data_IF_966164932603
#
_entry.id   IF_966164932603
#
_cell.length_a   1.000
_cell.length_b   1.000
_cell.length_c   1.000
_cell.angle_alpha   90.00
_cell.angle_beta   90.00
_cell.angle_gamma   90.00
#
_symmetry.space_group_name_H-M   'P 1'
#
loop_
_entity.id
_entity.type
_entity.pdbx_description
1 polymer ?
#
# COMPACT_ATOMS: atom_id res chain seq x y z
N UNK A 1 28.10 -25.65 70.46
CA UNK A 1 27.28 -24.43 69.23
C UNK A 1 27.13 -22.92 69.73
N UNK A 2 27.50 -22.00 70.76
CA UNK A 2 26.79 -21.45 71.66
C UNK A 2 25.62 -20.58 71.02
N UNK A 3 24.76 -20.15 72.18
CA UNK A 3 23.58 -19.77 71.71
C UNK A 3 23.64 -18.19 71.40
N UNK A 4 24.81 -17.76 72.00
CA UNK A 4 25.05 -16.15 71.69
C UNK A 4 25.52 -16.16 70.19
N UNK A 5 25.74 -17.08 69.39
CA UNK A 5 26.06 -16.95 67.79
C UNK A 5 24.91 -17.21 67.01
N UNK A 6 23.98 -17.82 67.46
CA UNK A 6 22.91 -17.89 67.11
C UNK A 6 22.02 -16.36 66.90
N UNK A 7 22.16 -16.14 67.96
CA UNK A 7 21.12 -14.66 68.52
C UNK A 7 21.63 -13.40 67.45
N UNK A 8 23.40 -13.60 66.96
CA UNK A 8 23.75 -12.69 66.49
C UNK A 8 22.94 -12.40 64.89
N UNK A 9 23.19 -14.03 64.96
CA UNK A 9 22.90 -13.91 62.69
C UNK A 9 21.57 -13.95 62.66
N UNK A 10 20.55 -14.47 63.76
CA UNK A 10 19.04 -14.16 63.57
C UNK A 10 18.93 -12.48 63.59
N UNK A 11 19.96 -11.71 64.64
CA UNK A 11 19.76 -10.03 64.52
C UNK A 11 20.14 -9.49 63.07
N UNK A 12 21.43 -10.07 62.65
CA UNK A 12 21.44 -9.59 61.52
C UNK A 12 20.68 -9.77 60.04
N UNK A 13 20.25 -11.17 60.13
CA UNK A 13 18.95 -11.13 59.25
C UNK A 13 17.72 -10.74 59.18
N UNK A 14 17.30 -10.67 60.38
CA UNK A 14 15.93 -9.65 60.62
C UNK A 14 16.52 -7.94 60.21
N UNK A 15 17.31 -7.69 60.39
CA UNK A 15 18.16 -5.65 60.13
C UNK A 15 18.10 -5.81 58.60
N UNK A 16 18.53 -6.97 58.02
CA UNK A 16 18.28 -7.20 56.17
C UNK A 16 17.03 -7.49 56.03
N UNK A 17 16.18 -8.04 56.28
CA UNK A 17 14.94 -7.79 55.95
C UNK A 17 14.03 -6.46 56.02
N UNK A 18 14.35 -6.08 57.32
CA UNK A 18 13.99 -4.77 57.32
C UNK A 18 14.43 -3.39 56.62
N UNK A 19 15.32 -3.82 56.17
CA UNK A 19 16.44 -3.08 55.03
C UNK A 19 15.56 -3.40 53.52
N UNK A 20 15.30 -4.37 53.05
CA UNK A 20 14.52 -4.89 51.76
C UNK A 20 13.16 -4.26 51.95
N UNK A 21 12.58 -4.51 53.14
CA UNK A 21 11.18 -3.69 53.17
C UNK A 21 10.70 -2.42 52.75
N UNK A 22 11.93 -2.03 53.71
CA UNK A 22 12.16 -0.37 53.38
C UNK A 22 12.31 0.34 51.83
N UNK A 23 13.28 -0.34 50.97
CA UNK A 23 12.86 -0.19 50.09
C UNK A 23 12.57 -0.57 48.84
N UNK A 24 11.37 -1.67 48.70
CA UNK A 24 10.37 -2.04 48.90
C UNK A 24 9.01 -1.01 48.87
N UNK A 25 9.24 -0.35 50.34
CA UNK A 25 7.96 0.90 50.55
C UNK A 25 8.26 2.18 49.90
N UNK A 26 9.84 2.03 49.84
CA UNK A 26 10.02 3.93 48.84
C UNK A 26 9.63 3.53 47.45
N UNK A 27 10.16 2.23 47.30
CA UNK A 27 9.85 1.90 45.60
C UNK A 27 8.08 2.10 45.49
N UNK A 28 7.41 1.19 45.91
CA UNK A 28 6.13 1.56 46.20
C UNK A 28 5.35 3.16 46.16
N UNK A 29 6.13 3.73 47.12
CA UNK A 29 5.55 4.95 47.12
C UNK A 29 5.96 5.95 45.91
N UNK A 30 6.82 6.00 45.67
CA UNK A 30 7.34 6.85 44.20
C UNK A 30 6.39 6.22 42.93
N UNK A 31 5.91 4.91 43.01
CA UNK A 31 5.18 4.52 42.13
C UNK A 31 3.68 5.00 42.46
N UNK A 32 3.19 5.15 43.54
CA UNK A 32 1.94 5.75 44.43
C UNK A 32 1.49 7.01 43.62
N UNK A 33 2.94 7.83 43.81
CA UNK A 33 2.50 9.34 43.47
C UNK A 33 2.57 9.50 42.09
N UNK A 34 3.44 8.41 41.43
CA UNK A 34 3.46 8.47 40.09
C UNK A 34 1.61 7.77 39.17
N UNK A 35 1.09 6.96 39.79
CA UNK A 35 -0.14 6.77 39.60
C UNK A 35 -1.36 7.67 40.21
N UNK A 36 -1.42 8.79 41.23
CA UNK A 36 -1.88 9.39 41.72
C UNK A 36 -1.94 11.17 40.24
N UNK A 37 -0.66 11.11 40.00
CA UNK A 37 -0.62 12.25 39.18
C UNK A 37 -0.84 11.78 37.56
N UNK A 38 -1.17 10.74 37.34
CA UNK A 38 -1.79 10.88 35.62
C UNK A 38 -3.30 10.82 35.33
N UNK A 39 -3.85 11.24 36.35
CA UNK A 39 -5.52 10.96 36.16
C UNK A 39 -5.92 12.65 35.41
N UNK A 40 -5.22 13.61 35.69
CA UNK A 40 -5.83 14.66 34.98
C UNK A 40 -4.56 15.03 33.81
N UNK A 41 -3.49 14.32 32.83
CA UNK A 41 -3.32 14.17 31.58
C UNK A 41 -4.52 14.46 30.78
N UNK A 42 -4.60 15.37 29.67
CA UNK A 42 -5.22 15.62 28.64
C UNK A 42 -5.41 14.34 27.86
N UNK A 43 -6.31 14.25 27.00
CA UNK A 43 -6.61 13.14 26.27
C UNK A 43 -5.45 12.47 25.46
N UNK A 44 -4.97 13.47 25.32
CA UNK A 44 -3.69 13.39 23.78
C UNK A 44 -2.47 13.04 24.44
N UNK A 45 -2.14 12.97 26.04
CA UNK A 45 -1.22 12.58 26.55
C UNK A 45 -1.35 11.04 27.11
N UNK A 46 -2.64 10.96 27.54
CA UNK A 46 -2.95 9.75 27.61
C UNK A 46 -2.37 8.21 26.84
N UNK A 47 -2.21 7.18 27.47
CA UNK A 47 -1.35 5.62 26.86
C UNK A 47 -2.90 5.09 26.69
N UNK A 48 -2.62 4.45 25.18
CA UNK A 48 -3.78 3.63 24.66
C UNK A 48 -3.71 2.49 25.18
N UNK A 49 -4.59 1.74 25.70
CA UNK A 49 -4.76 0.29 26.18
C UNK A 49 -4.88 -0.72 24.93
N UNK A 50 -4.01 -1.38 24.12
CA UNK A 50 -4.17 -2.13 23.39
C UNK A 50 -5.46 -2.91 23.21
N UNK A 51 -5.34 -3.28 24.20
CA UNK A 51 -7.15 -3.91 24.31
C UNK A 51 -8.36 -2.76 24.89
N UNK A 52 -8.44 -1.56 24.51
CA UNK A 52 -9.40 -0.70 24.42
C UNK A 52 -10.01 -1.29 23.25
N UNK A 53 -11.57 -0.46 23.78
CA UNK A 53 -12.77 -0.62 22.30
C UNK A 53 -12.24 0.38 21.32
N UNK A 54 -11.64 1.71 21.88
CA UNK A 54 -11.32 2.92 20.79
C UNK A 54 -10.37 2.16 20.18
N UNK A 55 -9.25 1.57 20.83
CA UNK A 55 -7.89 0.80 19.57
C UNK A 55 -8.34 -0.39 18.95
N UNK A 56 -9.14 -1.40 19.21
CA UNK A 56 -9.93 -2.45 18.52
C UNK A 56 -10.72 -1.82 17.39
N UNK A 57 -11.47 -0.49 17.63
CA UNK A 57 -12.06 -0.11 16.87
C UNK A 57 -11.13 0.45 15.68
N UNK A 58 -10.52 1.59 15.50
CA UNK A 58 -9.17 1.90 15.09
C UNK A 58 -8.86 0.87 14.69
N UNK A 59 -8.03 -0.39 14.98
CA UNK A 59 -7.50 -1.15 13.75
C UNK A 59 -7.94 -1.86 13.23
N UNK A 60 -9.82 -1.93 13.41
CA UNK A 60 -10.46 -2.28 12.01
C UNK A 60 -10.44 -1.58 11.03
N UNK A 61 -10.87 0.43 11.45
CA UNK A 61 -10.71 0.87 10.77
C UNK A 61 -9.74 1.18 9.37
N UNK A 62 -8.27 0.79 10.17
CA UNK A 62 -7.37 1.01 9.53
C UNK A 62 -7.10 -0.33 8.97
N UNK A 63 -7.52 -1.17 9.24
CA UNK A 63 -7.32 -2.67 8.37
C UNK A 63 -8.41 -2.64 6.86
N UNK A 64 -9.57 -2.10 7.53
CA UNK A 64 -10.46 -1.64 5.96
C UNK A 64 -9.39 -0.63 5.17
N UNK A 65 -9.82 0.56 5.23
CA UNK A 65 -8.70 1.46 4.53
C UNK A 65 -7.48 1.14 4.07
N UNK A 66 -6.65 0.14 4.84
CA UNK A 66 -5.55 0.17 3.96
C UNK A 66 -5.78 -1.17 2.80
N UNK A 67 -6.93 -2.16 2.91
CA UNK A 67 -7.63 -3.19 2.21
C UNK A 67 -7.84 -2.06 0.88
N UNK A 68 -8.64 -1.48 1.33
CA UNK A 68 -9.10 -0.53 -0.04
C UNK A 68 -7.90 0.05 -0.62
N UNK A 69 -6.76 0.68 0.00
CA UNK A 69 -5.50 1.10 -0.59
C UNK A 69 -5.06 0.07 -1.52
N UNK A 70 -4.80 -1.15 -0.87
CA UNK A 70 -4.47 -2.26 -1.81
C UNK A 70 -5.38 -2.29 -3.37
N UNK A 71 -6.37 -2.42 -3.22
CA UNK A 71 -7.26 -2.81 -4.25
C UNK A 71 -6.64 -1.38 -5.65
N UNK A 72 -6.53 0.22 -4.79
CA UNK A 72 -6.38 1.04 -5.38
C UNK A 72 -5.01 1.17 -6.05
N UNK A 73 -4.02 0.83 -5.61
CA UNK A 73 -2.55 0.86 -6.19
C UNK A 73 -2.45 -0.46 -7.36
N UNK A 74 -3.26 -1.03 -8.08
CA UNK A 74 -2.89 -1.63 -9.41
C UNK A 74 -3.72 -0.89 -10.52
N UNK A 75 -4.71 -0.15 -9.59
CA UNK A 75 -5.71 0.92 -10.87
C UNK A 75 -4.05 1.59 -11.73
N UNK A 76 -3.46 2.39 -10.93
CA UNK A 76 -2.17 3.31 -11.49
C UNK A 76 -1.80 2.55 -12.80
N UNK A 77 -1.66 1.15 -13.13
CA UNK A 77 -1.29 0.60 -13.95
C UNK A 77 -1.67 0.58 -15.19
N UNK A 78 -2.96 0.95 -15.03
CA UNK A 78 -4.58 1.37 -15.93
C UNK A 78 -4.76 2.69 -16.72
N UNK A 79 -3.31 3.47 -16.00
CA UNK A 79 -3.24 5.00 -16.56
C UNK A 79 -3.00 5.29 -18.12
N UNK A 80 -2.18 4.58 -18.75
CA UNK A 80 -1.73 4.76 -19.89
C UNK A 80 -2.66 3.54 -20.74
N UNK A 81 -3.13 4.34 -21.67
CA UNK A 81 -4.39 3.83 -23.02
C UNK A 81 -3.93 4.47 -24.37
N UNK A 82 -4.26 3.64 -24.94
CA UNK A 82 -4.29 3.64 -26.27
C UNK A 82 -5.41 4.26 -26.95
N UNK A 83 -5.34 5.56 -27.69
CA UNK A 83 -6.55 6.08 -28.10
C UNK A 83 -6.43 5.34 -29.90
N UNK A 84 -7.48 4.78 -30.34
CA UNK A 84 -7.34 3.84 -31.03
C UNK A 84 -8.08 5.13 -32.64
N UNK A 85 -8.54 5.73 -32.46
CA UNK A 85 -8.81 7.04 -33.18
C UNK A 85 -7.77 8.00 -34.05
N UNK A 86 -6.72 8.16 -33.11
CA UNK A 86 -5.52 8.93 -33.58
C UNK A 86 -4.12 7.70 -33.52
N UNK A 87 -4.29 6.72 -33.10
CA UNK A 87 -3.44 5.57 -32.64
C UNK A 87 -1.83 6.57 -32.15
N UNK A 88 -2.43 6.51 -30.70
CA UNK A 88 -1.09 7.30 -29.88
C UNK A 88 -1.19 6.86 -28.47
N UNK A 89 -0.38 7.07 -27.71
CA UNK A 89 -0.83 6.45 -25.97
C UNK A 89 -1.17 8.56 -25.82
N UNK A 90 -2.04 7.68 -24.57
CA UNK A 90 -2.40 9.60 -23.66
C UNK A 90 -2.58 8.71 -22.59
N UNK A 91 -2.20 9.39 -21.42
CA UNK A 91 -2.79 9.39 -19.87
C UNK A 91 -4.15 9.54 -19.47
N UNK A 92 -5.00 8.91 -18.73
CA UNK A 92 -5.79 9.16 -18.39
C UNK A 92 -5.94 9.94 -17.16
N UNK A 93 -6.10 11.39 -17.32
CA UNK A 93 -5.73 12.72 -16.32
C UNK A 93 -6.99 12.43 -15.18
N UNK A 94 -8.19 12.46 -15.56
CA UNK A 94 -9.47 12.03 -14.55
C UNK A 94 -9.03 10.74 -13.58
N UNK A 95 -8.98 9.87 -14.00
CA UNK A 95 -8.73 8.65 -13.89
C UNK A 95 -7.69 9.27 -12.60
N UNK A 96 -6.30 9.72 -13.05
CA UNK A 96 -5.52 10.11 -12.32
C UNK A 96 -5.56 10.47 -10.73
N UNK A 97 -6.03 11.96 -10.92
CA UNK A 97 -6.60 12.76 -10.07
C UNK A 97 -7.67 11.56 -8.98
N UNK A 98 -8.43 11.23 -9.37
CA UNK A 98 -9.58 10.28 -8.20
C UNK A 98 -8.46 9.19 -7.68
N UNK A 99 -7.78 8.14 -8.33
CA UNK A 99 -6.85 7.09 -7.57
C UNK A 99 -5.99 8.21 -6.53
N UNK A 100 -5.19 9.31 -7.51
CA UNK A 100 -4.43 10.57 -5.95
C UNK A 100 -5.55 10.63 -4.85
N UNK A 101 -7.02 11.59 -4.93
CA UNK A 101 -7.75 11.78 -3.73
C UNK A 101 -7.32 10.59 -3.10
N UNK A 102 -8.20 9.57 -3.25
CA UNK A 102 -8.51 8.05 -2.56
C UNK A 102 -7.32 8.07 -1.74
N UNK A 103 -5.77 7.82 -2.64
CA UNK A 103 -4.94 7.34 -2.12
C UNK A 103 -4.39 7.78 -0.92
N UNK A 104 -4.68 9.87 -0.79
CA UNK A 104 -4.38 10.60 -0.38
C UNK A 104 -5.11 10.56 1.16
N UNK A 105 -6.56 9.92 0.99
CA UNK A 105 -7.44 9.52 2.42
C UNK A 105 -6.90 8.11 3.09
N UNK A 106 -6.08 7.38 2.35
CA UNK A 106 -5.32 6.20 2.79
C UNK A 106 -4.40 6.50 3.43
N UNK A 107 -3.09 7.34 3.03
CA UNK A 107 -1.98 7.81 3.54
C UNK A 107 -2.53 8.27 4.95
N UNK A 108 -3.40 9.61 4.86
CA UNK A 108 -3.57 10.24 6.24
C UNK A 108 -4.19 9.31 7.25
N UNK A 109 -4.77 8.06 6.84
CA UNK A 109 -5.22 6.84 7.94
C UNK A 109 -4.10 5.97 8.15
N UNK A 110 -3.37 6.47 7.49
CA UNK A 110 -2.07 5.54 7.50
C UNK A 110 -0.76 5.94 8.59
N UNK A 111 -0.76 7.66 8.58
CA UNK A 111 -0.13 8.57 9.35
C UNK A 111 -0.41 8.84 10.70
N UNK A 112 -2.12 8.49 10.83
CA UNK A 112 -2.87 8.50 12.08
C UNK A 112 -2.59 7.11 13.10
N UNK A 113 -2.40 6.20 11.75
CA UNK A 113 -1.85 4.82 12.74
C UNK A 113 -0.46 4.92 13.42
N UNK A 114 0.31 5.22 12.77
CA UNK A 114 1.94 5.56 12.89
C UNK A 114 1.73 6.49 14.18
N UNK A 115 0.84 7.26 14.25
CA UNK A 115 0.63 8.41 15.72
C UNK A 115 0.39 7.52 16.86
N UNK A 116 -0.59 6.68 16.68
CA UNK A 116 -1.52 5.96 17.51
C UNK A 116 -0.11 4.85 18.15
N UNK A 117 0.21 4.05 17.35
CA UNK A 117 0.82 3.38 17.66
C UNK A 117 2.51 3.83 18.67
N UNK A 118 2.80 5.13 18.58
CA UNK A 118 3.47 5.85 19.11
C UNK A 118 3.05 5.73 20.88
N UNK A 119 1.71 5.73 20.75
CA UNK A 119 0.78 5.65 22.19
C UNK A 119 0.35 4.54 22.87
N UNK A 120 0.80 3.52 22.42
CA UNK A 120 -0.04 2.19 22.20
C UNK A 120 0.78 1.37 23.56
N UNK A 121 0.33 1.34 24.74
CA UNK A 121 1.16 0.45 25.67
C UNK A 121 0.99 -1.31 24.81
N UNK A 122 1.99 -2.07 25.25
CA UNK A 122 2.58 -3.19 24.99
C UNK A 122 2.38 -3.76 26.37
N UNK A 123 2.43 -4.92 26.15
CA UNK A 123 2.83 -6.41 27.25
C UNK A 123 4.30 -7.16 26.79
N UNK A 124 4.58 -6.77 27.89
CA UNK A 124 5.77 -7.43 27.85
C UNK A 124 6.06 -8.63 27.85
N UNK A 125 7.11 -9.55 26.81
CA UNK A 125 7.09 -10.83 26.68
C UNK A 125 7.36 -11.71 27.52
N UNK A 126 8.69 -10.68 28.43
CA UNK A 126 9.95 -11.29 29.49
C UNK A 126 8.87 -11.47 30.54
N UNK A 127 7.77 -11.10 30.95
CA UNK A 127 6.80 -11.06 32.54
C UNK A 127 6.06 -11.79 32.35
N UNK A 128 5.54 -12.65 31.15
CA UNK A 128 4.58 -13.84 31.16
C UNK A 128 4.99 -14.99 31.50
N UNK A 129 4.99 -14.92 33.43
CA UNK A 129 4.91 -15.77 33.99
C UNK A 129 3.38 -15.91 34.52
N UNK A 130 2.72 -17.32 34.10
CA UNK A 130 1.28 -17.63 34.58
C UNK A 130 0.49 -16.79 33.35
N UNK A 131 0.86 -16.25 32.21
CA UNK A 131 -0.05 -15.60 31.23
C UNK A 131 -0.56 -14.48 31.34
N UNK A 132 -0.49 -13.40 32.73
CA UNK A 132 -0.60 -12.42 32.66
C UNK A 132 0.70 -11.51 32.97
N UNK A 133 0.91 -10.94 31.41
CA UNK A 133 1.93 -10.04 31.01
C UNK A 133 1.82 -8.50 31.70
N UNK A 134 2.63 -8.12 32.20
CA UNK A 134 2.72 -7.07 32.85
C UNK A 134 2.57 -5.99 31.20
N UNK A 135 1.64 -4.68 31.67
CA UNK A 135 1.47 -4.02 30.32
C UNK A 135 2.12 -2.29 30.97
N UNK A 136 3.38 -2.04 29.63
CA UNK A 136 4.49 -1.49 29.98
C UNK A 136 3.76 0.11 29.42
N UNK A 137 3.80 0.94 30.25
CA UNK A 137 3.22 2.83 30.34
C UNK A 137 3.61 3.83 30.04
N UNK A 138 5.53 3.77 29.69
CA UNK A 138 6.50 4.27 29.47
C UNK A 138 6.19 4.93 28.30
N UNK A 139 5.63 5.95 27.91
CA UNK A 139 6.17 6.66 26.29
C UNK A 139 7.65 6.31 26.32
N UNK A 140 8.89 6.62 26.24
CA UNK A 140 10.02 6.45 26.05
C UNK A 140 10.60 5.09 25.88
N UNK A 141 9.73 4.36 26.57
CA UNK A 141 10.07 2.81 26.21
C UNK A 141 9.65 2.21 25.22
N UNK A 142 8.43 2.64 25.14
CA UNK A 142 7.24 2.57 24.03
C UNK A 142 7.93 2.55 23.23
N UNK A 143 8.28 4.26 22.30
CA UNK A 143 8.96 5.02 21.58
C UNK A 143 9.62 4.13 20.91
N UNK A 144 11.28 3.52 21.89
CA UNK A 144 12.35 2.64 21.48
C UNK A 144 12.21 1.62 20.87
N UNK A 145 11.25 0.88 21.55
CA UNK A 145 11.09 -0.35 20.89
C UNK A 145 10.34 0.03 19.87
N UNK A 146 9.18 0.88 19.51
CA UNK A 146 8.44 1.12 18.15
C UNK A 146 9.69 1.13 17.04
N UNK A 147 10.18 2.09 17.11
CA UNK A 147 11.72 2.75 16.53
C UNK A 147 12.25 1.46 15.86
N UNK A 148 12.68 0.34 16.96
CA UNK A 148 13.37 -0.66 16.74
C UNK A 148 13.15 -1.71 16.11
N UNK A 149 11.61 -2.07 16.19
CA UNK A 149 10.65 -2.73 15.56
C UNK A 149 9.88 -3.08 14.26
N UNK A 150 8.87 -1.95 14.76
CA UNK A 150 7.67 -1.97 13.13
C UNK A 150 7.93 -0.25 12.57
N UNK A 151 8.63 0.50 13.01
CA UNK A 151 8.08 2.22 12.61
C UNK A 151 8.84 1.78 11.34
N UNK A 152 9.92 1.52 10.70
CA UNK A 152 10.37 1.20 9.31
C UNK A 152 9.89 0.15 8.51
N UNK A 153 8.79 -0.56 8.90
CA UNK A 153 7.77 -1.14 7.95
C UNK A 153 6.82 -0.50 7.48
N UNK A 154 6.14 -0.07 8.96
CA UNK A 154 5.24 0.69 8.69
C UNK A 154 5.41 2.64 7.77
N UNK A 155 6.31 2.91 8.08
CA UNK A 155 6.85 4.15 7.28
C UNK A 155 7.57 3.62 5.62
N UNK A 156 7.37 2.49 5.29
CA UNK A 156 8.12 2.13 3.78
C UNK A 156 6.45 2.01 3.55
N UNK A 157 5.86 1.26 4.05
CA UNK A 157 4.69 0.98 3.35
C UNK A 157 3.44 2.41 3.86
N UNK A 158 3.72 3.52 4.13
CA UNK A 158 3.21 4.90 4.11
C UNK A 158 3.56 5.53 2.65
N UNK A 159 5.08 5.13 2.34
CA UNK A 159 5.54 6.31 1.42
C UNK A 159 4.96 6.02 0.04
N UNK A 160 3.95 7.73 -0.46
CA UNK A 160 3.50 7.41 -1.85
C UNK A 160 4.48 7.48 -2.76
N UNK A 161 5.12 5.89 -2.84
CA UNK A 161 6.33 6.01 -4.01
C UNK A 161 5.15 5.51 -5.61
N UNK A 162 4.26 5.18 -5.73
CA UNK A 162 3.51 5.08 -6.66
C UNK A 162 3.41 6.38 -7.81
N UNK A 163 2.56 7.36 -6.51
CA UNK A 163 2.56 8.79 -6.85
C UNK A 163 3.47 9.39 -7.66
N UNK A 164 4.78 9.19 -6.36
CA UNK A 164 5.88 10.40 -6.46
C UNK A 164 6.15 9.74 -8.01
N UNK A 165 6.91 8.34 -8.57
CA UNK A 165 7.12 7.73 -10.02
C UNK A 165 6.36 8.39 -10.77
N UNK A 166 4.38 8.31 -10.90
CA UNK A 166 3.96 8.85 -12.27
C UNK A 166 3.98 10.32 -12.15
N UNK A 167 3.97 10.77 -10.75
CA UNK A 167 4.18 12.78 -11.54
C UNK A 167 5.40 12.95 -12.17
N UNK A 168 6.68 12.41 -11.41
CA UNK A 168 7.90 12.79 -11.85
C UNK A 168 8.46 11.92 -12.98
N UNK A 169 8.34 10.80 -13.08
CA UNK A 169 8.67 9.89 -14.31
C UNK A 169 7.87 9.62 -15.63
N UNK A 170 6.53 9.67 -15.56
CA UNK A 170 5.98 9.95 -16.70
C UNK A 170 5.75 11.00 -17.73
N UNK A 171 5.67 11.96 -16.98
CA UNK A 171 6.63 13.59 -18.11
C UNK A 171 7.96 13.34 -18.25
N UNK A 172 9.16 12.64 -17.49
CA UNK A 172 10.29 12.72 -18.24
C UNK A 172 10.59 11.63 -19.70
N UNK A 173 9.83 10.31 -19.42
CA UNK A 173 10.31 9.61 -20.56
C UNK A 173 9.83 9.74 -21.96
N UNK A 174 9.90 10.95 -22.30
CA UNK A 174 9.65 11.85 -23.73
C UNK A 174 11.21 11.30 -24.28
N UNK A 175 11.90 10.41 -23.75
CA UNK A 175 13.31 9.49 -24.73
C UNK A 175 13.82 8.34 -25.06
N UNK A 176 14.29 8.01 -26.07
CA UNK A 176 14.23 6.46 -26.49
C UNK A 176 15.12 5.72 -25.98
N UNK A 177 15.53 5.74 -24.86
CA UNK A 177 15.95 5.07 -23.67
C UNK A 177 14.81 4.13 -22.80
N UNK A 178 13.71 4.67 -22.98
CA UNK A 178 12.50 4.00 -22.56
C UNK A 178 12.36 2.69 -22.22
N UNK A 179 13.00 1.61 -22.41
CA UNK A 179 12.45 0.36 -22.24
C UNK A 179 13.31 -0.01 -20.60
N UNK A 180 14.50 0.23 -20.42
CA UNK A 180 15.04 -0.02 -18.88
C UNK A 180 14.38 0.87 -17.50
N UNK A 181 13.95 2.01 -17.86
CA UNK A 181 13.28 2.64 -17.03
C UNK A 181 11.79 2.05 -16.59
N UNK A 182 11.25 1.42 -17.80
CA UNK A 182 9.33 1.01 -17.10
C UNK A 182 9.54 -0.26 -16.48
N UNK A 183 10.44 -1.06 -16.44
CA UNK A 183 10.25 -2.48 -16.02
C UNK A 183 10.90 -2.39 -14.28
N UNK A 184 11.89 -0.63 -14.23
CA UNK A 184 11.98 -0.61 -12.78
C UNK A 184 10.39 0.18 -12.44
N UNK A 185 9.59 1.11 -13.04
CA UNK A 185 8.33 1.21 -12.45
C UNK A 185 7.49 0.46 -11.90
N UNK A 186 6.98 -0.75 -12.61
CA UNK A 186 6.43 -1.62 -11.86
C UNK A 186 6.98 -2.76 -11.40
N UNK A 187 8.34 -2.77 -11.06
CA UNK A 187 9.24 -3.35 -10.01
C UNK A 187 8.80 -2.33 -8.77
N UNK A 188 9.09 -0.98 -8.59
CA UNK A 188 8.74 -0.53 -7.85
C UNK A 188 7.64 -0.67 -7.24
N UNK A 189 6.98 -0.27 -8.05
CA UNK A 189 5.02 -0.68 -7.52
C UNK A 189 4.86 -1.89 -6.92
N UNK A 190 5.42 -3.27 -7.43
CA UNK A 190 5.40 -4.68 -7.07
C UNK A 190 6.06 -4.86 -5.53
N UNK A 191 7.54 -3.84 -5.72
CA UNK A 191 8.19 -3.85 -4.15
C UNK A 191 7.48 -3.10 -3.21
N UNK A 192 6.68 -2.03 -3.76
CA UNK A 192 5.57 -1.53 -2.45
C UNK A 192 4.88 -2.19 -2.07
N UNK A 193 4.74 -3.24 -2.60
CA UNK A 193 3.35 -3.82 -2.17
C UNK A 193 3.67 -4.83 -0.89
N UNK A 194 4.71 -5.06 -0.80
CA UNK A 194 5.72 -6.13 0.22
C UNK A 194 5.29 -5.47 1.50
N UNK A 195 5.70 -4.47 2.06
CA UNK A 195 5.62 -3.38 3.17
C UNK A 195 3.83 -3.30 3.37
N UNK A 196 3.42 -2.88 2.57
CA UNK A 196 1.81 -2.94 3.09
C UNK A 196 0.94 -4.29 3.51
N UNK A 197 1.51 -5.43 2.49
CA UNK A 197 1.05 -6.57 3.19
C UNK A 197 1.66 -7.28 4.88
N UNK A 198 2.85 -6.26 4.63
CA UNK A 198 3.37 -6.80 6.50
C UNK A 198 2.92 -6.35 7.02
N UNK A 199 2.38 -5.03 6.97
CA UNK A 199 1.24 -4.29 7.90
C UNK A 199 0.38 -4.86 8.22
N UNK A 200 -0.46 -5.28 7.35
CA UNK A 200 -1.60 -5.61 7.20
C UNK A 200 -2.07 -7.12 8.18
N UNK A 201 -0.75 -7.65 7.23
CA UNK A 201 -0.80 -9.54 8.14
C UNK A 201 -0.98 -9.86 9.68
N UNK A 202 0.08 -8.97 10.31
CA UNK A 202 0.11 -8.76 11.80
C UNK A 202 -1.20 -8.23 12.24
N UNK A 203 -1.69 -7.09 12.22
CA UNK A 203 -3.00 -6.65 12.28
C UNK A 203 -3.99 -7.34 12.20
N UNK A 204 -4.20 -8.01 11.07
CA UNK A 204 -5.62 -8.43 10.53
C UNK A 204 -5.71 -10.11 11.83
N UNK A 205 -4.47 -10.66 11.93
CA UNK A 205 -4.28 -11.65 13.13
C UNK A 205 -4.64 -11.53 14.21
N UNK A 206 -3.87 -10.25 14.50
CA UNK A 206 -4.25 -9.54 16.39
C UNK A 206 -5.97 -9.28 16.33
N UNK A 207 -6.25 -9.01 15.44
CA UNK A 207 -7.91 -8.76 15.32
C UNK A 207 -8.83 -10.07 15.58
N UNK A 208 -8.10 -10.88 14.77
CA UNK A 208 -9.07 -12.43 14.72
C UNK A 208 -8.30 -12.74 15.70
N UNK A 209 -7.17 -12.76 16.43
CA UNK A 209 -7.08 -13.39 17.52
C UNK A 209 -8.44 -12.65 19.23
N UNK A 210 -8.25 -11.98 18.83
CA UNK A 210 -8.59 -10.97 19.75
C UNK A 210 -10.65 -11.21 19.69
N UNK A 211 -10.78 -11.03 18.23
CA UNK A 211 -12.57 -10.72 17.97
C UNK A 211 -12.96 -12.42 17.57
N UNK A 212 -11.99 -13.37 17.88
CA UNK A 212 -12.70 -14.78 17.34
C UNK A 212 -13.18 -14.93 16.04
N UNK A 213 -13.33 -13.62 15.51
CA UNK A 213 -14.38 -13.92 13.98
C UNK A 213 -14.14 -15.03 13.32
N UNK A 214 -12.62 -15.29 12.52
CA UNK A 214 -12.43 -16.66 11.95
C UNK A 214 -12.96 -17.77 12.53
N UNK A 215 -12.66 -17.91 14.20
CA UNK A 215 -13.44 -19.30 15.06
C UNK A 215 -14.59 -19.18 15.05
N UNK A 216 -15.23 -18.13 14.89
CA UNK A 216 -17.19 -18.26 15.27
C UNK A 216 -18.09 -18.87 14.02
N UNK A 217 -17.09 -18.13 12.57
CA UNK A 217 -17.92 -18.45 11.37
C UNK A 217 -16.95 -19.41 10.40
N UNK A 218 -16.66 -20.84 9.48
CA UNK A 218 -16.41 -21.18 8.74
C UNK A 218 -16.09 -20.35 7.72
N UNK A 219 -16.98 -19.76 6.94
CA UNK A 219 -17.59 -18.66 6.40
C UNK A 219 -16.51 -17.47 6.11
N UNK A 220 -16.13 -16.80 7.06
CA UNK A 220 -15.44 -16.12 7.49
C UNK A 220 -13.49 -16.48 6.96
N UNK A 221 -12.90 -17.86 6.87
CA UNK A 221 -12.34 -17.79 6.30
C UNK A 221 -11.80 -18.01 4.95
N UNK A 222 -13.30 -18.60 4.61
CA UNK A 222 -13.80 -18.66 3.11
C UNK A 222 -13.62 -17.97 1.93
N UNK A 223 -14.30 -16.57 2.91
CA UNK A 223 -14.08 -15.03 2.67
C UNK A 223 -12.98 -14.38 2.18
N UNK A 224 -11.76 -14.32 3.36
CA UNK A 224 -10.63 -14.05 3.93
C UNK A 224 -9.83 -14.47 2.48
N UNK A 225 -9.85 -15.93 1.89
CA UNK A 225 -9.21 -16.80 1.17
C UNK A 225 -9.45 -16.23 -0.34
N UNK A 226 -10.88 -15.96 -0.44
CA UNK A 226 -11.11 -15.48 -2.01
C UNK A 226 -10.81 -14.39 -1.74
N UNK A 227 -10.43 -13.08 -1.12
CA UNK A 227 -10.04 -11.64 -1.09
C UNK A 227 -8.62 -11.73 -1.03
N UNK A 228 -7.86 -12.58 -0.87
CA UNK A 228 -6.47 -12.80 -1.44
C UNK A 228 -6.40 -13.18 -2.91
N UNK A 229 -6.77 -14.10 -3.44
CA UNK A 229 -7.28 -14.23 -4.62
C UNK A 229 -7.58 -13.69 -5.73
N UNK A 230 -8.62 -12.69 -5.29
CA UNK A 230 -8.76 -11.67 -5.82
C UNK A 230 -7.92 -10.35 -5.98
N UNK A 231 -7.53 -10.07 -4.44
CA UNK A 231 -6.34 -9.58 -4.81
C UNK A 231 -5.08 -9.80 -5.73
N UNK A 232 -4.52 -10.61 -6.10
CA UNK A 232 -3.49 -11.29 -6.84
C UNK A 232 -4.17 -11.00 -7.88
N UNK A 233 -5.30 -11.99 -8.70
CA UNK A 233 -5.47 -11.64 -9.74
C UNK A 233 -5.65 -10.41 -10.06
N UNK A 234 -5.97 -9.18 -9.44
CA UNK A 234 -6.07 -7.87 -9.74
C UNK A 234 -4.64 -7.37 -10.09
N UNK A 235 -3.62 -7.54 -9.50
CA UNK A 235 -2.37 -7.03 -9.68
C UNK A 235 -1.81 -7.90 -11.02
N UNK A 236 -1.97 -8.94 -10.83
CA UNK A 236 -1.26 -10.00 -11.97
C UNK A 236 -2.19 -9.33 -13.47
N UNK A 237 -3.70 -8.77 -13.61
CA UNK A 237 -4.17 -8.32 -14.15
C UNK A 237 -4.15 -7.10 -14.86
N UNK A 238 -3.73 -6.02 -13.88
CA UNK A 238 -2.56 -4.57 -14.29
C UNK A 238 -1.53 -4.41 -14.76
N UNK A 239 -0.62 -5.66 -14.39
CA UNK A 239 0.88 -5.76 -14.43
C UNK A 239 0.34 -6.54 -16.36
N UNK A 240 -0.14 -7.74 -16.16
CA UNK A 240 -0.54 -7.85 -17.23
C UNK A 240 -0.99 -7.02 -18.94
N UNK A 241 -2.05 -5.82 -18.15
CA UNK A 241 -2.37 -4.86 -19.04
C UNK A 241 -1.10 -3.93 -19.15
N UNK A 242 -0.34 -3.63 -18.59
CA UNK A 242 0.63 -2.46 -18.36
C UNK A 242 1.64 -3.06 -19.78
N UNK A 243 1.80 -4.09 -19.62
CA UNK A 243 2.76 -5.20 -20.45
C UNK A 243 2.58 -4.96 -21.77
N UNK A 244 1.44 -5.52 -21.60
CA UNK A 244 0.42 -5.23 -23.27
C UNK A 244 0.63 -3.88 -23.56
N UNK A 245 -0.02 -2.95 -23.36
CA UNK A 245 0.55 -1.73 -23.49
C UNK A 245 1.99 -1.39 -23.81
N UNK A 246 2.92 -1.30 -23.50
CA UNK A 246 4.23 -1.02 -23.15
C UNK A 246 4.58 -1.74 -24.67
N UNK A 247 4.19 -3.20 -24.99
CA UNK A 247 4.96 -4.31 -25.66
C UNK A 247 4.32 -3.46 -27.11
N UNK A 248 3.06 -2.86 -27.57
CA UNK A 248 2.31 -2.11 -28.64
C UNK A 248 3.47 -0.89 -28.53
N UNK A 249 3.93 -0.22 -27.58
CA UNK A 249 4.62 0.93 -27.88
C UNK A 249 6.11 0.73 -28.15
N UNK A 250 6.76 -0.33 -27.83
CA UNK A 250 7.73 -0.76 -28.39
C UNK A 250 7.79 -1.09 -29.82
N UNK A 251 6.76 -1.69 -30.34
CA UNK A 251 6.57 -1.93 -31.83
C UNK A 251 6.26 -0.43 -32.38
N UNK A 252 5.92 0.51 -32.19
CA UNK A 252 5.41 1.56 -32.61
C UNK A 252 6.85 2.41 -32.31
N UNK A 253 7.76 2.17 -31.33
CA UNK A 253 9.15 3.19 -31.01
C UNK A 253 10.41 2.04 -32.47
N UNK A 254 9.97 1.05 -32.42
CA UNK A 254 10.96 -0.09 -33.76
C UNK A 254 10.63 0.08 -35.02
N UNK A 255 9.26 0.38 -35.78
CA UNK A 255 8.72 0.88 -36.82
C UNK A 255 9.48 2.48 -37.02
N UNK A 256 8.79 3.20 -36.48
CA UNK A 256 9.00 4.59 -36.38
C UNK A 256 10.65 4.98 -37.02
N UNK A 257 11.88 4.47 -36.04
CA UNK A 257 12.54 3.82 -36.61
C UNK A 257 13.38 3.63 -37.78
N UNK A 258 12.12 3.22 -38.31
CA UNK A 258 12.89 2.42 -40.12
C UNK A 258 12.27 3.70 -40.47
N UNK A 259 11.33 4.52 -40.03
CA UNK A 259 10.69 5.72 -41.00
C UNK A 259 11.49 7.38 -40.98
N UNK A 260 12.25 7.60 -42.02
CA UNK A 260 12.61 9.22 -41.91
C UNK A 260 12.17 10.20 -41.10
N UNK A 261 10.66 10.11 -41.30
CA UNK A 261 10.06 11.13 -40.98
C UNK A 261 9.23 11.42 -39.32
N UNK A 262 9.44 10.20 -39.04
CA UNK A 262 8.67 9.75 -37.70
C UNK A 262 9.93 10.47 -36.49
N UNK A 263 8.78 10.95 -35.63
CA UNK A 263 9.47 11.84 -34.65
C UNK A 263 8.57 11.13 -33.22
N UNK A 264 9.10 10.63 -32.86
CA UNK A 264 8.98 9.64 -31.36
C UNK A 264 7.54 10.45 -30.79
N UNK A 265 7.72 11.68 -30.59
CA UNK A 265 7.16 12.57 -29.96
C UNK A 265 5.74 12.16 -30.17
N UNK A 266 5.21 11.95 -31.65
CA UNK A 266 4.17 11.82 -32.39
C UNK A 266 3.24 10.74 -31.58
N UNK A 267 4.26 9.27 -31.24
CA UNK A 267 3.42 8.63 -30.42
C UNK A 267 2.68 8.71 -29.20
N UNK A 268 2.73 10.41 -28.92
CA UNK A 268 2.21 10.69 -27.20
C UNK A 268 1.12 11.90 -27.53
N UNK A 269 0.12 11.30 -27.65
CA UNK A 269 -0.82 12.25 -27.79
C UNK A 269 -0.94 13.68 -26.60
N UNK A 270 -0.17 14.02 -25.84
CA UNK A 270 -0.13 14.66 -25.03
C UNK A 270 0.40 15.69 -25.60
N UNK A 271 1.51 15.60 -26.74
CA UNK A 271 2.40 16.73 -27.60
C UNK A 271 1.26 17.94 -28.23
N UNK A 272 0.68 18.70 -27.70
CA UNK A 272 -0.13 19.24 -28.59
C UNK A 272 0.30 20.42 -29.74
N UNK A 273 1.94 20.75 -28.96
CA UNK A 273 2.79 21.67 -30.42
C UNK A 273 2.89 21.08 -31.50
N UNK A 274 2.33 20.09 -32.40
CA UNK A 274 2.26 19.65 -33.45
C UNK A 274 1.11 18.45 -33.58
N UNK A 275 0.28 18.98 -33.14
CA UNK A 275 -1.33 17.57 -33.74
C UNK A 275 -1.51 17.97 -35.36
N UNK A 276 -1.23 18.61 -35.84
CA UNK A 276 -1.53 19.31 -37.67
C UNK A 276 -0.55 18.30 -38.18
N UNK A 277 0.84 18.06 -37.90
CA UNK A 277 1.84 17.13 -38.40
C UNK A 277 1.97 16.14 -38.09
N UNK A 278 1.20 15.78 -36.44
CA UNK A 278 0.59 14.17 -36.69
C UNK A 278 -0.03 13.89 -37.29
N UNK A 279 -0.83 14.40 -37.37
CA UNK A 279 -2.26 13.49 -38.16
C UNK A 279 -1.86 13.58 -39.60
N UNK A 280 -0.99 14.37 -40.20
CA UNK A 280 -0.28 14.40 -41.50
C UNK A 280 0.49 13.15 -41.56
N UNK A 281 1.22 13.05 -40.54
CA UNK A 281 2.31 11.58 -40.64
C UNK A 281 1.53 10.09 -40.18
N UNK A 282 0.46 10.66 -39.23
CA UNK A 282 -0.65 9.47 -39.03
C UNK A 282 -1.24 9.03 -40.47
N UNK A 283 -1.50 9.36 -41.32
CA UNK A 283 -2.51 9.18 -42.48
C UNK A 283 -1.14 8.74 -43.33
N UNK A 284 -0.10 9.05 -43.24
CA UNK A 284 0.87 8.40 -44.28
C UNK A 284 1.96 7.13 -43.99
N UNK A 285 1.94 7.13 -42.27
CA UNK A 285 3.04 5.98 -41.82
C UNK A 285 2.56 4.84 -42.08
N UNK A 286 3.56 3.76 -42.15
CA UNK A 286 3.50 2.29 -42.06
C UNK A 286 2.95 1.55 -40.76
N UNK A 287 3.69 2.68 -39.61
CA UNK A 287 4.06 2.31 -37.70
C UNK A 287 2.90 1.42 -37.77
N UNK A 288 1.46 1.95 -37.82
CA UNK A 288 0.69 1.24 -37.36
C UNK A 288 -0.03 0.05 -37.81
N UNK A 289 0.06 0.02 -39.12
CA UNK A 289 -0.50 -0.86 -40.49
C UNK A 289 0.89 -2.06 -39.49
N UNK A 290 1.98 -1.92 -39.60
CA UNK A 290 3.25 -2.79 -39.34
C UNK A 290 3.18 -3.55 -37.92
N UNK A 291 2.55 -2.70 -37.05
CA UNK A 291 2.34 -2.76 -35.26
C UNK A 291 0.77 -3.64 -35.28
N UNK A 292 0.00 -3.97 -36.02
CA UNK A 292 -1.16 -4.71 -36.32
C UNK A 292 -0.93 -6.55 -35.70
N UNK A 293 -1.10 -6.69 -34.37
CA UNK A 293 -0.95 -8.54 -34.06
C UNK A 293 -2.20 -9.51 -35.43
N UNK A 294 -3.38 -8.65 -35.61
CA UNK A 294 -4.17 -9.19 -36.81
C UNK A 294 -3.82 -9.60 -38.30
N UNK A 295 -2.86 -8.52 -38.65
CA UNK A 295 -2.42 -8.51 -40.02
C UNK A 295 -1.33 -8.76 -40.70
N UNK A 296 -0.44 -9.03 -39.63
CA UNK A 296 0.99 -9.14 -39.89
C UNK A 296 1.69 -10.62 -39.58
N UNK A 297 1.11 -11.77 -40.22
CA UNK A 297 1.17 -13.20 -39.05
C UNK A 297 2.78 -13.25 -39.04
N UNK A 298 3.77 -12.39 -40.19
CA UNK A 298 5.28 -12.61 -39.89
C UNK A 298 5.99 -11.17 -39.59
N UNK A 299 4.75 -10.42 -39.05
CA UNK A 299 5.37 -9.01 -38.31
C UNK A 299 5.89 -9.09 -37.09
N UNK A 300 6.01 -8.20 -36.24
CA UNK A 300 6.50 -8.11 -34.98
C UNK A 300 5.41 -8.64 -33.90
N UNK A 301 6.61 -9.42 -32.80
CA UNK A 301 5.64 -10.60 -32.37
C UNK A 301 5.39 -9.97 -30.73
N UNK A 302 3.96 -9.86 -30.69
CA UNK A 302 3.50 -9.91 -29.77
C UNK A 302 3.71 -10.50 -28.33
N UNK A 303 3.62 -12.09 -28.57
CA UNK A 303 4.01 -13.29 -27.80
C UNK A 303 2.40 -13.27 -27.19
N UNK A 304 2.34 -13.54 -25.72
CA UNK A 304 1.46 -13.81 -24.86
C UNK A 304 0.47 -12.43 -25.05
N UNK A 305 0.45 -11.31 -25.44
CA UNK A 305 0.17 -10.37 -25.43
C UNK A 305 -1.05 -9.91 -26.81
N UNK A 306 -0.26 -10.81 -27.76
CA UNK A 306 -1.14 -10.69 -29.11
C UNK A 306 -2.67 -11.06 -28.75
N UNK A 307 -3.25 -11.80 -27.93
CA UNK A 307 -4.93 -12.02 -27.38
C UNK A 307 -4.95 -10.41 -27.03
N UNK A 308 -4.38 -9.25 -26.25
CA UNK A 308 -4.73 -8.70 -26.12
C UNK A 308 -5.13 -7.69 -27.42
N UNK A 309 -5.12 -7.50 -28.35
CA UNK A 309 -5.32 -7.15 -29.91
C UNK A 309 -5.99 -7.56 -30.85
N UNK A 310 -6.16 -8.99 -30.55
CA UNK A 310 -6.43 -9.99 -31.75
C UNK A 310 -8.19 -9.89 -31.31
N UNK A 311 -8.73 -10.02 -29.93
CA UNK A 311 -10.23 -9.84 -29.53
C UNK A 311 -11.28 -8.56 -29.85
N UNK A 312 -12.36 -8.69 -30.60
CA UNK A 312 -12.90 -7.44 -30.20
C UNK A 312 -13.77 -6.93 -29.12
N UNK A 313 -13.10 -7.43 -28.36
CA UNK A 313 -13.32 -7.23 -26.85
C UNK A 313 -12.36 -5.52 -26.86
N UNK A 314 -11.24 -5.09 -27.59
CA UNK A 314 -10.70 -3.86 -26.93
C UNK A 314 -11.55 -2.69 -27.99
N UNK A 315 -12.53 -3.41 -29.04
CA UNK A 315 -13.00 -2.22 -30.10
C UNK A 315 -14.19 -2.36 -29.38
N UNK A 316 -14.57 -2.85 -28.37
CA UNK A 316 -16.00 -2.52 -27.99
C UNK A 316 -15.81 -1.94 -26.70
N UNK A 317 -14.74 -2.05 -25.97
CA UNK A 317 -14.53 -0.92 -24.88
C UNK A 317 -14.43 0.52 -25.86
N UNK A 318 -13.90 -0.01 -26.98
CA UNK A 318 -13.88 2.19 -27.90
C UNK A 318 -15.49 2.56 -28.20
N UNK A 319 -16.02 1.76 -28.65
CA UNK A 319 -17.58 2.45 -28.79
C UNK A 319 -18.52 2.75 -27.57
N UNK A 320 -18.17 2.17 -26.86
CA UNK A 320 -19.06 2.60 -25.69
C UNK A 320 -18.38 3.80 -24.47
N UNK A 321 -17.11 3.91 -24.90
CA UNK A 321 -16.52 4.95 -24.54
C UNK A 321 -15.67 6.18 -25.18
N UNK A 322 -16.86 6.04 -26.31
CA UNK A 322 -16.64 7.83 -26.85
C UNK A 322 -16.47 8.75 -26.70
N UNK A 323 -16.12 9.84 -26.46
CA UNK A 323 -16.21 10.98 -25.12
C UNK A 323 -17.26 11.70 -25.79
N UNK A 324 -18.48 11.56 -25.81
CA UNK A 324 -19.90 11.78 -25.30
C UNK A 324 -19.90 12.32 -24.24
N UNK A 325 -19.77 13.11 -23.32
CA UNK A 325 -20.15 13.78 -22.34
C UNK A 325 -20.61 12.70 -21.02
N UNK A 326 -19.81 12.54 -20.19
CA UNK A 326 -20.47 12.14 -18.90
C UNK A 326 -19.27 11.30 -18.30
N UNK A 327 -18.59 12.05 -17.41
CA UNK A 327 -17.23 11.49 -15.97
C UNK A 327 -18.33 10.35 -15.29
N UNK A 328 -19.56 10.31 -15.01
CA UNK A 328 -19.97 9.73 -13.86
C UNK A 328 -20.27 8.30 -13.93
N UNK A 329 -20.26 7.68 -15.33
CA UNK A 329 -19.97 6.09 -15.35
C UNK A 329 -19.14 5.49 -15.00
N UNK A 330 -17.59 6.29 -14.94
CA UNK A 330 -16.71 5.67 -14.25
C UNK A 330 -16.69 5.67 -12.53
N UNK A 331 -16.94 6.65 -12.05
CA UNK A 331 -17.23 7.33 -10.37
C UNK A 331 -18.26 6.14 -10.12
N UNK A 332 -19.29 5.84 -11.24
CA UNK A 332 -20.25 4.15 -10.44
C UNK A 332 -19.37 2.86 -10.22
N UNK A 333 -18.42 2.64 -11.62
CA UNK A 333 -17.46 1.34 -11.20
C UNK A 333 -17.12 1.39 -10.18
N UNK A 334 -16.67 2.67 -10.00
CA UNK A 334 -15.14 2.59 -9.02
C UNK A 334 -15.94 2.42 -7.63
N UNK A 335 -17.17 3.10 -7.43
CA UNK A 335 -18.02 3.27 -6.04
C UNK A 335 -18.36 1.66 -6.25
N UNK A 336 -19.23 1.38 -7.24
CA UNK A 336 -19.61 -0.41 -6.98
C UNK A 336 -18.98 -1.18 -6.66
N UNK A 337 -17.81 -1.12 -6.83
CA UNK A 337 -16.18 -1.92 -6.07
C UNK A 337 -16.12 -1.44 -4.95
N UNK A 338 -15.99 -0.21 -4.81
CA UNK A 338 -15.73 0.33 -2.88
C UNK A 338 -16.83 0.09 -2.02
N UNK A 339 -17.81 -0.54 -2.58
CA UNK A 339 -19.18 -0.28 -1.71
C UNK A 339 -19.59 -1.58 -2.05
N UNK A 340 -19.47 -2.42 -2.18
CA UNK A 340 -19.84 -3.86 -2.24
C UNK A 340 -18.90 -4.48 -1.45
#
# INVERSE_FOLDING_TARGET
MNLAYMRMTMKAAVGQVERWRNLVVEGCASKAWSLVYERDAPWWEQILDPNGELCLKWNHIFLVTSLVGLFIDPLFLLLPQIMTAASCMYVDIPLGFTLIFFRVIVDFFSVLQILMKFRTAFVSRTSRVFGKGELVLHPRLIAIRYLKTDFAIDLAATLPLPQIIIWFIMPLKKSPTAAHANHAITLVIMLQYVPKLLVIFPLNWKIIKNTGVVAKTAWSGAAYNLLLYMLASHVLGAVWYLMSIERELSCWKMECKKEEKCNPLFLDCSYAAAMEKREEWAASTQVFKNCNARTTPNGFQFGMFAAAYNDQFAVRMDKEWRPQHTPLRHYLVLLSVLWA
#
